data_IF_905239848062
#
_entry.id   IF_905239848062
#
_cell.length_a   1.000
_cell.length_b   1.000
_cell.length_c   1.000
_cell.angle_alpha   90.00
_cell.angle_beta   90.00
_cell.angle_gamma   90.00
#
_symmetry.space_group_name_H-M   'P 1'
#
loop_
_entity.id
_entity.type
_entity.pdbx_description
1 polymer ?
#
# COMPACT_ATOMS: atom_id res chain seq x y z
N UNK A 1 16.10 17.62 19.30
CA UNK A 1 15.84 18.92 19.41
C UNK A 1 15.54 18.86 21.17
N UNK A 2 15.96 19.57 21.62
CA UNK A 2 16.07 20.15 22.74
C UNK A 2 14.79 20.70 23.54
N UNK A 3 14.26 21.27 22.53
CA UNK A 3 13.14 22.34 21.97
C UNK A 3 11.95 21.77 21.33
N UNK A 4 11.41 21.50 21.07
CA UNK A 4 9.98 20.92 20.20
C UNK A 4 9.28 21.82 19.88
N UNK A 5 9.70 23.29 20.10
CA UNK A 5 9.04 24.39 20.00
C UNK A 5 9.46 25.49 18.54
N UNK A 6 8.59 25.14 17.54
CA UNK A 6 9.68 26.03 16.57
C UNK A 6 8.63 27.39 16.09
N UNK A 7 9.06 28.75 16.51
CA UNK A 7 8.73 29.70 15.83
C UNK A 7 9.47 30.05 14.11
N UNK A 8 8.95 30.64 13.10
CA UNK A 8 9.58 30.82 11.84
C UNK A 8 8.91 32.14 11.16
N UNK A 9 9.67 32.38 10.26
CA UNK A 9 8.92 33.31 9.34
C UNK A 9 10.00 33.29 8.13
N UNK A 10 9.89 33.59 6.81
CA UNK A 10 10.29 33.11 5.53
C UNK A 10 10.75 34.55 5.03
N UNK A 11 12.27 34.56 4.82
CA UNK A 11 12.90 35.82 4.13
C UNK A 11 13.29 35.46 2.47
N UNK A 12 12.58 36.33 1.67
CA UNK A 12 12.37 35.75 0.47
C UNK A 12 13.70 36.94 -0.14
N UNK A 13 14.68 36.33 -1.00
CA UNK A 13 15.16 37.35 -2.11
C UNK A 13 14.92 37.12 -3.01
N UNK A 14 14.36 38.57 -3.82
CA UNK A 14 14.32 39.01 -4.71
C UNK A 14 15.11 39.95 -5.86
N UNK A 15 15.78 39.73 -6.31
CA UNK A 15 16.76 40.58 -7.27
C UNK A 15 17.11 42.26 -6.77
N UNK A 16 16.50 42.72 -5.70
CA UNK A 16 16.91 43.87 -4.86
C UNK A 16 16.43 44.09 -3.45
N UNK A 17 15.10 43.93 -3.60
CA UNK A 17 14.21 43.81 -1.94
C UNK A 17 14.10 42.72 -1.51
N UNK A 18 14.69 42.10 -0.38
CA UNK A 18 14.31 41.27 0.11
C UNK A 18 12.64 41.90 0.91
N UNK A 19 12.33 40.22 1.05
CA UNK A 19 10.22 40.58 1.77
C UNK A 19 10.48 39.64 2.46
N UNK A 20 9.51 39.79 3.66
CA UNK A 20 9.45 38.99 4.51
C UNK A 20 8.07 38.41 4.77
N UNK A 21 8.37 36.68 4.57
CA UNK A 21 6.82 36.18 4.85
C UNK A 21 6.27 35.30 6.15
N UNK A 22 5.29 36.28 6.76
CA UNK A 22 5.11 35.47 8.08
C UNK A 22 3.29 35.24 8.12
N UNK A 23 2.76 34.71 9.54
CA UNK A 23 1.53 34.62 9.76
C UNK A 23 1.11 35.99 9.24
N UNK A 24 1.13 36.90 9.77
CA UNK A 24 0.45 38.17 9.50
C UNK A 24 0.64 38.53 8.09
N UNK A 25 1.36 37.94 7.02
CA UNK A 25 1.21 38.07 5.50
C UNK A 25 2.81 38.77 5.04
N UNK A 26 3.15 39.22 4.01
CA UNK A 26 4.37 40.48 3.50
C UNK A 26 4.68 41.51 3.94
N UNK A 27 6.21 41.46 4.46
CA UNK A 27 6.20 43.15 5.38
C UNK A 27 7.83 43.51 4.38
N UNK A 28 8.05 44.54 4.64
CA UNK A 28 9.72 44.87 4.17
C UNK A 28 10.26 45.08 5.79
N UNK A 29 9.90 44.73 7.00
CA UNK A 29 10.65 44.51 8.15
C UNK A 29 10.31 43.74 8.83
N UNK A 30 11.29 43.30 9.70
CA UNK A 30 11.08 41.78 10.96
C UNK A 30 11.09 42.32 12.11
N UNK A 31 9.74 42.49 13.11
CA UNK A 31 10.76 43.35 14.09
C UNK A 31 10.39 41.89 15.67
N UNK A 32 12.07 41.34 15.48
CA UNK A 32 12.76 40.26 16.36
C UNK A 32 12.06 40.28 18.13
N UNK A 33 11.44 41.24 18.48
CA UNK A 33 10.74 41.91 19.85
C UNK A 33 9.20 41.40 19.39
N UNK A 34 8.49 41.25 18.76
CA UNK A 34 7.21 40.84 18.15
C UNK A 34 7.06 39.94 17.01
N UNK A 35 7.59 39.02 16.93
CA UNK A 35 8.17 37.46 16.29
C UNK A 35 6.94 36.47 16.95
N UNK A 36 6.85 36.89 18.17
CA UNK A 36 5.56 35.98 18.96
C UNK A 36 4.44 36.25 18.90
N UNK A 37 4.18 36.99 17.94
CA UNK A 37 2.80 37.41 17.95
C UNK A 37 2.79 37.34 16.10
N UNK A 38 3.55 37.47 15.08
CA UNK A 38 3.94 37.92 14.43
C UNK A 38 4.56 36.82 13.12
N UNK A 39 5.28 35.58 13.51
CA UNK A 39 5.86 34.61 12.96
C UNK A 39 5.09 32.93 12.50
N UNK A 40 5.02 32.28 12.03
CA UNK A 40 4.68 31.22 12.31
C UNK A 40 4.98 30.42 13.28
N UNK A 41 3.89 29.88 13.73
CA UNK A 41 4.13 29.19 14.91
C UNK A 41 3.64 27.06 14.84
N UNK A 42 4.88 26.33 15.27
CA UNK A 42 4.41 25.41 15.59
C UNK A 42 4.46 25.14 17.57
N UNK A 43 3.59 24.76 17.64
CA UNK A 43 3.17 24.96 19.28
C UNK A 43 4.28 23.92 19.61
N UNK A 44 3.95 22.38 19.45
CA UNK A 44 4.80 21.68 19.95
C UNK A 44 5.11 20.53 18.74
N UNK A 45 5.69 19.58 19.14
CA UNK A 45 6.27 18.86 18.17
C UNK A 45 6.09 17.54 19.13
N UNK A 46 4.56 16.81 19.08
CA UNK A 46 4.37 15.66 19.72
C UNK A 46 4.72 14.55 19.12
N UNK A 47 5.68 13.82 19.66
CA UNK A 47 6.13 12.70 19.67
C UNK A 47 4.92 11.39 18.66
N UNK A 48 3.89 11.85 19.15
CA UNK A 48 2.78 11.07 19.28
C UNK A 48 1.99 11.42 17.54
N UNK A 49 2.19 12.43 17.52
CA UNK A 49 1.68 12.85 15.77
C UNK A 49 2.92 13.05 14.82
N UNK A 50 4.06 12.50 14.89
CA UNK A 50 5.15 12.09 14.15
C UNK A 50 4.67 11.44 13.49
N UNK A 51 4.46 11.30 12.00
CA UNK A 51 4.01 10.41 11.10
C UNK A 51 5.32 9.72 10.79
N UNK A 52 5.28 8.27 11.25
CA UNK A 52 5.86 6.52 11.08
C UNK A 52 5.70 6.54 10.20
N UNK A 53 6.41 6.40 8.94
CA UNK A 53 6.17 5.31 8.03
C UNK A 53 7.07 4.00 8.22
N UNK A 54 6.65 2.96 8.15
CA UNK A 54 7.36 1.77 8.29
C UNK A 54 8.33 2.01 6.90
N UNK A 55 9.59 1.53 7.90
CA UNK A 55 10.90 1.65 6.95
C UNK A 55 11.45 1.00 5.65
N UNK A 56 10.43 -0.06 5.92
CA UNK A 56 10.62 -0.73 4.38
C UNK A 56 9.90 -0.11 2.75
N UNK A 57 9.07 0.41 3.27
CA UNK A 57 8.13 1.30 2.17
C UNK A 57 8.67 1.98 1.68
N UNK A 58 9.69 3.10 1.70
CA UNK A 58 10.69 3.97 0.69
C UNK A 58 11.40 2.59 -0.41
N UNK A 59 11.82 1.70 0.29
CA UNK A 59 12.56 0.38 -0.92
C UNK A 59 11.63 -0.65 -1.07
N UNK A 60 10.19 -0.30 -1.32
CA UNK A 60 9.29 -1.26 -1.75
C UNK A 60 9.22 -1.07 -3.65
N UNK A 61 9.33 -2.55 -3.97
CA UNK A 61 8.64 -2.48 -6.08
C UNK A 61 7.66 -3.90 -5.52
N UNK A 62 6.55 -2.45 -5.33
CA UNK A 62 5.29 -3.63 -5.76
C UNK A 62 4.94 -4.38 -6.78
N UNK A 63 3.96 -5.37 -6.99
CA UNK A 63 3.72 -6.09 -7.57
C UNK A 63 2.14 -6.32 -7.82
N UNK A 64 1.23 -5.83 -8.12
CA UNK A 64 -0.22 -6.13 -8.23
C UNK A 64 -0.73 -7.27 -8.57
N UNK A 65 -0.96 -8.28 -7.95
CA UNK A 65 -1.69 -9.38 -8.24
C UNK A 65 -3.48 -9.52 -8.26
N UNK A 66 -4.21 -9.43 -9.04
CA UNK A 66 -5.12 -10.45 -9.68
C UNK A 66 -5.35 -11.71 -9.61
N UNK A 67 -5.89 -12.43 -8.18
CA UNK A 67 -5.14 -13.71 -8.01
C UNK A 67 -5.79 -14.64 -8.80
N UNK A 68 -7.43 -14.35 -10.03
CA UNK A 68 -8.02 -15.34 -10.75
C UNK A 68 -7.13 -15.60 -11.70
N UNK A 69 -6.22 -14.43 -12.28
CA UNK A 69 -5.51 -14.30 -13.36
C UNK A 69 -4.43 -14.51 -13.37
N UNK A 70 -3.46 -14.38 -12.33
CA UNK A 70 -2.03 -14.52 -12.29
C UNK A 70 -1.76 -15.83 -12.41
N UNK A 71 -1.70 -16.81 -12.02
CA UNK A 71 -1.89 -18.17 -12.09
C UNK A 71 -2.28 -19.42 -11.41
N UNK A 72 -2.84 -20.47 -12.42
CA UNK A 72 -3.15 -21.72 -11.79
C UNK A 72 -2.30 -22.79 -11.25
N UNK A 73 -2.13 -22.76 -9.87
CA UNK A 73 -1.19 -23.67 -9.21
C UNK A 73 -1.63 -24.95 -8.84
N UNK A 74 -2.92 -25.05 -8.15
CA UNK A 74 -3.53 -25.83 -7.47
C UNK A 74 -4.29 -26.69 -8.56
N UNK A 75 -3.39 -28.52 -8.81
CA UNK A 75 -3.79 -29.19 -9.72
C UNK A 75 -5.42 -29.74 -9.06
N UNK A 76 -5.89 -30.46 -7.61
CA UNK A 76 -6.31 -30.72 -6.90
C UNK A 76 -7.52 -29.88 -6.40
N UNK A 77 -8.59 -28.98 -7.06
CA UNK A 77 -9.28 -28.10 -6.75
C UNK A 77 -10.40 -28.20 -7.28
N UNK A 78 -11.80 -27.78 -6.89
CA UNK A 78 -13.14 -27.59 -7.46
C UNK A 78 -13.02 -26.73 -8.94
N UNK A 79 -12.79 -27.22 -10.18
CA UNK A 79 -13.26 -26.05 -11.19
C UNK A 79 -14.24 -26.05 -11.97
N UNK A 80 -15.43 -26.83 -11.55
CA UNK A 80 -16.85 -26.51 -11.91
C UNK A 80 -17.43 -24.90 -12.31
N UNK A 81 -16.61 -24.14 -11.51
CA UNK A 81 -16.58 -22.61 -11.56
C UNK A 81 -16.20 -21.78 -12.48
N UNK A 82 -15.23 -22.35 -13.01
CA UNK A 82 -14.54 -21.81 -14.36
C UNK A 82 -14.77 -22.01 -15.71
N UNK A 83 -15.37 -20.89 -15.71
CA UNK A 83 -16.47 -20.69 -17.44
C UNK A 83 -15.40 -20.27 -18.38
N UNK A 84 -14.08 -19.67 -18.02
CA UNK A 84 -13.01 -19.10 -19.06
C UNK A 84 -12.07 -20.01 -19.01
N UNK A 85 -11.42 -19.96 -20.81
CA UNK A 85 -10.11 -20.95 -21.14
C UNK A 85 -8.64 -19.88 -20.45
N UNK A 86 -7.75 -20.38 -20.47
CA UNK A 86 -6.62 -19.61 -19.64
C UNK A 86 -6.26 -18.69 -21.19
N UNK A 87 -5.87 -17.47 -20.59
CA UNK A 87 -5.63 -16.39 -21.54
C UNK A 87 -6.65 -16.06 -22.53
N UNK A 88 -7.69 -16.39 -22.20
CA UNK A 88 -9.10 -15.69 -22.80
C UNK A 88 -9.23 -14.37 -22.67
N UNK A 89 -9.75 -13.57 -23.51
CA UNK A 89 -10.29 -12.53 -23.09
C UNK A 89 -11.31 -11.98 -21.71
N UNK A 90 -10.85 -11.79 -20.99
CA UNK A 90 -11.99 -11.53 -19.53
C UNK A 90 -13.04 -10.62 -19.75
N UNK A 91 -14.27 -11.42 -19.36
CA UNK A 91 -15.68 -11.17 -19.37
C UNK A 91 -15.88 -10.69 -17.72
N UNK A 92 -16.55 -10.05 -17.33
CA UNK A 92 -16.98 -9.38 -16.34
C UNK A 92 -17.77 -10.80 -15.05
N UNK A 93 -18.27 -11.37 -15.54
CA UNK A 93 -18.61 -12.48 -14.64
C UNK A 93 -17.67 -13.75 -15.04
N UNK A 94 -16.51 -13.62 -15.74
CA UNK A 94 -15.51 -14.53 -16.08
C UNK A 94 -14.70 -14.98 -15.03
N UNK A 95 -14.22 -16.78 -14.74
CA UNK A 95 -13.19 -17.03 -13.97
C UNK A 95 -12.47 -17.95 -14.43
N UNK A 96 -11.15 -17.81 -14.51
CA UNK A 96 -10.15 -18.14 -15.48
C UNK A 96 -9.82 -19.46 -14.19
N UNK A 97 -9.35 -19.24 -12.97
CA UNK A 97 -9.15 -20.37 -11.87
C UNK A 97 -7.84 -20.08 -11.30
N UNK A 98 -7.03 -18.72 -11.16
CA UNK A 98 -6.17 -18.57 -10.79
C UNK A 98 -6.14 -18.69 -9.21
N UNK A 99 -5.05 -18.97 -8.01
CA UNK A 99 -5.61 -19.41 -6.96
C UNK A 99 -3.90 -18.90 -6.64
N UNK A 100 -3.89 -18.89 -4.92
CA UNK A 100 -2.93 -18.77 -3.94
C UNK A 100 -1.56 -19.58 -4.09
N UNK A 101 -1.76 -21.01 -4.73
CA UNK A 101 -0.71 -21.78 -4.59
C UNK A 101 0.18 -21.28 -5.78
N UNK A 102 -0.95 -21.13 -7.31
CA UNK A 102 -0.41 -20.62 -8.09
C UNK A 102 1.37 -19.30 -8.00
N UNK A 103 0.26 -18.16 -6.86
CA UNK A 103 1.59 -17.15 -6.97
C UNK A 103 2.52 -17.68 -5.79
N UNK A 104 2.30 -18.80 -4.94
CA UNK A 104 3.34 -19.89 -4.87
C UNK A 104 4.46 -20.09 -5.71
N UNK A 105 3.89 -20.85 -6.66
CA UNK A 105 4.60 -21.34 -7.77
C UNK A 105 5.20 -20.14 -8.44
N UNK A 106 5.15 -18.88 -8.46
CA UNK A 106 6.10 -17.75 -8.82
C UNK A 106 6.90 -16.66 -8.18
N UNK A 107 6.35 -17.48 -7.06
CA UNK A 107 7.80 -16.61 -6.36
C UNK A 107 9.15 -16.47 -6.58
N UNK A 108 9.50 -17.36 -7.34
CA UNK A 108 10.85 -17.23 -7.76
C UNK A 108 10.77 -15.89 -8.70
N UNK A 109 10.18 -16.17 -9.84
CA UNK A 109 9.94 -15.44 -10.81
C UNK A 109 9.64 -13.96 -10.43
N UNK A 110 8.92 -13.60 -9.26
CA UNK A 110 8.78 -12.10 -8.58
C UNK A 110 10.09 -11.64 -7.64
N UNK A 111 11.04 -12.96 -7.20
CA UNK A 111 12.45 -12.51 -6.74
C UNK A 111 13.40 -12.09 -7.82
N UNK A 112 13.11 -13.31 -8.91
CA UNK A 112 14.09 -12.74 -10.03
C UNK A 112 13.85 -11.42 -10.55
N UNK A 113 12.60 -10.62 -11.05
CA UNK A 113 12.06 -9.87 -11.30
C UNK A 113 12.59 -8.69 -11.01
N UNK A 114 12.91 -8.74 -9.18
CA UNK A 114 13.19 -7.71 -8.19
C UNK A 114 12.21 -7.07 -7.70
N UNK A 115 11.10 -8.00 -6.91
CA UNK A 115 10.00 -7.47 -6.21
C UNK A 115 9.75 -7.87 -5.25
N UNK A 116 9.59 -6.80 -4.23
CA UNK A 116 9.71 -7.10 -2.81
C UNK A 116 8.45 -6.73 -2.30
N UNK A 117 7.39 -6.40 -2.31
CA UNK A 117 6.15 -6.55 -1.99
C UNK A 117 4.90 -7.08 -3.24
N UNK A 118 4.10 -7.98 -2.54
CA UNK A 118 2.78 -8.18 -3.39
C UNK A 118 1.77 -7.26 -2.94
N UNK A 119 0.62 -7.07 -3.55
CA UNK A 119 -0.51 -6.02 -3.26
C UNK A 119 -1.45 -6.84 -4.09
N UNK A 120 -2.15 -7.95 -3.00
CA UNK A 120 -3.32 -8.75 -3.26
C UNK A 120 -4.76 -8.05 -3.76
N UNK A 121 -5.46 -8.71 -4.89
CA UNK A 121 -6.63 -7.57 -4.42
C UNK A 121 -7.79 -8.49 -3.72
N UNK A 122 -8.84 -8.11 -3.11
CA UNK A 122 -9.58 -8.66 -2.56
C UNK A 122 -9.34 -10.63 -2.32
N UNK A 123 -8.88 -11.46 -1.68
CA UNK A 123 -9.10 -12.82 -1.42
C UNK A 123 -9.84 -13.75 -0.61
N UNK A 124 -10.86 -13.05 0.41
CA UNK A 124 -11.83 -13.62 0.73
C UNK A 124 -13.04 -13.76 0.37
N UNK A 125 -14.04 -14.45 0.87
CA UNK A 125 -15.43 -14.87 0.15
C UNK A 125 -16.07 -13.91 -0.17
N UNK A 126 -16.08 -14.16 -1.74
CA UNK A 126 -17.50 -13.55 -2.61
C UNK A 126 -17.76 -14.12 -3.58
N UNK A 127 -19.06 -14.03 -4.21
CA UNK A 127 -19.31 -14.59 -5.21
C UNK A 127 -18.94 -14.24 -6.59
N UNK A 128 -18.29 -12.87 -6.60
CA UNK A 128 -17.63 -12.77 -7.84
C UNK A 128 -16.39 -13.15 -7.98
N UNK A 129 -15.76 -12.38 -8.99
CA UNK A 129 -14.66 -12.93 -9.33
C UNK A 129 -13.74 -12.00 -9.25
N UNK A 130 -13.69 -10.87 -9.16
CA UNK A 130 -13.24 -9.89 -8.33
C UNK A 130 -13.09 -9.35 -6.73
N UNK A 131 -14.17 -10.18 -6.16
CA UNK A 131 -14.17 -10.77 -4.68
C UNK A 131 -14.57 -9.30 -3.89
N UNK A 132 -14.96 -8.12 -4.69
CA UNK A 132 -15.35 -7.12 -3.69
C UNK A 132 -16.78 -6.94 -3.20
N UNK A 133 -17.28 -7.70 -3.53
CA UNK A 133 -18.87 -7.87 -2.81
C UNK A 133 -18.45 -9.55 -1.76
N UNK A 134 -17.21 -9.06 -0.48
CA UNK A 134 -17.24 -10.16 0.01
C UNK A 134 -18.68 -10.70 1.30
N UNK A 135 -18.49 -11.71 1.60
CA UNK A 135 -19.65 -12.53 2.06
C UNK A 135 -19.14 -12.86 3.57
N UNK A 136 -17.52 -13.00 4.20
CA UNK A 136 -17.03 -13.35 4.52
C UNK A 136 -15.70 -12.90 5.12
N UNK A 137 -15.32 -11.98 5.67
CA UNK A 137 -13.92 -11.30 5.55
C UNK A 137 -12.95 -12.57 6.47
N UNK A 138 -13.30 -13.99 7.07
CA UNK A 138 -12.70 -14.57 7.99
C UNK A 138 -12.05 -15.70 7.45
N UNK A 139 -12.45 -15.83 5.63
CA UNK A 139 -13.02 -16.99 5.20
C UNK A 139 -12.02 -16.56 3.54
N UNK A 140 -10.54 -17.08 3.36
CA UNK A 140 -10.17 -16.74 2.10
C UNK A 140 -10.96 -17.68 1.14
N UNK A 141 -11.52 -17.60 0.15
CA UNK A 141 -12.67 -17.55 -1.20
C UNK A 141 -12.11 -18.67 -1.39
N UNK A 142 -12.71 -20.30 -1.21
CA UNK A 142 -12.87 -21.34 -1.67
C UNK A 142 -12.01 -21.77 -3.31
N UNK A 143 -12.43 -20.61 -4.07
CA UNK A 143 -12.00 -20.94 -5.43
C UNK A 143 -10.04 -20.48 -5.54
N UNK A 144 -9.68 -19.61 -4.65
CA UNK A 144 -8.40 -19.26 -4.29
C UNK A 144 -7.98 -20.32 -3.36
N UNK A 145 -8.32 -20.98 -2.40
CA UNK A 145 -7.56 -21.42 -1.62
C UNK A 145 -8.18 -21.50 0.13
N UNK A 146 -7.20 -21.81 0.95
CA UNK A 146 -7.90 -22.30 2.35
C UNK A 146 -6.88 -20.82 2.84
N UNK A 147 -7.32 -20.54 4.58
CA UNK A 147 -6.41 -19.99 5.50
C UNK A 147 -5.13 -20.22 5.34
N UNK A 148 -4.88 -21.74 5.63
CA UNK A 148 -3.59 -22.51 5.83
C UNK A 148 -2.72 -22.04 4.28
N UNK A 149 -3.18 -21.77 3.34
CA UNK A 149 -2.46 -22.04 2.26
C UNK A 149 -2.66 -20.39 1.77
N UNK A 150 -2.90 -19.55 2.25
CA UNK A 150 -2.70 -18.05 2.74
C UNK A 150 -1.17 -17.63 3.66
N UNK A 151 -1.53 -18.23 4.55
CA UNK A 151 -0.76 -18.95 6.02
C UNK A 151 0.80 -19.16 5.03
N UNK A 152 0.75 -20.15 4.42
CA UNK A 152 2.17 -20.41 3.01
C UNK A 152 2.81 -19.87 2.38
N UNK A 153 1.80 -19.11 1.84
CA UNK A 153 2.36 -18.45 0.91
C UNK A 153 2.54 -17.02 1.60
N UNK A 154 2.22 -16.48 2.83
CA UNK A 154 2.66 -15.55 3.09
C UNK A 154 4.21 -16.35 3.78
N UNK A 155 4.51 -16.96 4.22
CA UNK A 155 5.65 -17.48 5.30
C UNK A 155 6.58 -17.52 4.11
N UNK A 156 6.29 -18.30 2.93
CA UNK A 156 7.31 -18.41 1.81
C UNK A 156 7.49 -17.10 1.22
N UNK A 157 6.89 -16.32 0.74
CA UNK A 157 7.28 -14.97 0.39
C UNK A 157 8.22 -14.17 1.12
N UNK A 158 7.92 -14.30 2.16
CA UNK A 158 8.85 -13.69 3.53
C UNK A 158 10.19 -14.03 3.89
N UNK A 159 10.47 -15.47 3.61
CA UNK A 159 11.79 -16.09 3.10
C UNK A 159 12.57 -15.48 2.22
N UNK A 160 11.88 -15.37 1.15
CA UNK A 160 12.34 -14.09 -0.15
C UNK A 160 12.46 -13.13 -0.01
N UNK A 161 11.93 -12.43 1.51
CA UNK A 161 12.10 -11.47 1.62
C UNK A 161 10.88 -10.09 0.56
N UNK A 162 9.53 -10.98 0.29
CA UNK A 162 9.01 -10.74 -0.27
C UNK A 162 7.71 -10.23 0.82
N UNK A 163 7.09 -8.85 1.40
CA UNK A 163 6.10 -8.59 1.61
C UNK A 163 4.83 -8.79 1.23
N UNK A 164 3.70 -9.19 2.35
CA UNK A 164 2.27 -9.23 1.33
C UNK A 164 1.41 -7.98 2.20
N UNK A 165 1.01 -7.43 1.07
CA UNK A 165 -0.12 -6.57 0.94
C UNK A 165 -1.82 -6.99 1.02
N UNK A 166 -3.20 -7.19 1.65
CA UNK A 166 -4.05 -7.42 1.39
C UNK A 166 -5.07 -6.23 1.66
N UNK A 167 -5.39 -6.61 0.41
CA UNK A 167 -6.69 -5.83 -0.10
C UNK A 167 -8.38 -5.99 1.56
N UNK A 168 -8.44 -4.47 2.10
CA UNK A 168 -9.29 -4.08 2.88
C UNK A 168 -10.48 -3.52 2.46
N UNK A 169 -11.76 -4.15 1.97
CA UNK A 169 -12.60 -3.66 1.51
C UNK A 169 -13.84 -3.40 3.25
N UNK A 170 -13.74 -2.13 3.46
CA UNK A 170 -14.36 -1.97 5.00
C UNK A 170 -15.77 -1.34 4.71
#
# INVERSE_FOLDING_TARGET
>A
LDDTRVEYAFRLEEKATPRLYSEEGFSSSFDLKRDHFSAFQLPFINQADVIKVPSWVPKARFYQIFVDRFYKGKKDKDQSYVNMAWGDRPTYHGFAGGDLDGIRAKLDYLEDLGINALYLTPIFKSPTNHKYDIVDYYQVDPQFGTNEELRSLVREAHQKGIKIVLDGVF
#
